data_IF_664982693600
#
_entry.id   IF_664982693600
#
_cell.length_a   1.000
_cell.length_b   1.000
_cell.length_c   1.000
_cell.angle_alpha   90.00
_cell.angle_beta   90.00
_cell.angle_gamma   90.00
#
_symmetry.space_group_name_H-M   'P 1'
#
loop_
_entity.id
_entity.type
_entity.pdbx_description
1 polymer ?
#
# COMPACT_ATOMS: atom_id res chain seq x y z
N UNK A 1 0.73 -13.75 3.40
CA UNK A 1 0.99 -14.27 1.95
C UNK A 1 0.02 -14.59 1.27
N UNK A 2 -0.66 -15.50 1.84
CA UNK A 2 -2.14 -15.68 1.08
C UNK A 2 -1.62 -16.90 -0.02
N UNK A 3 -0.83 -17.58 0.12
CA UNK A 3 -0.64 -18.57 -1.17
C UNK A 3 -1.67 -19.86 -0.61
N UNK A 4 -1.08 -20.35 0.61
CA UNK A 4 -1.95 -21.37 0.97
C UNK A 4 -3.33 -21.24 1.90
N UNK A 5 -3.77 -22.00 2.06
CA UNK A 5 -5.09 -22.22 2.75
C UNK A 5 -4.67 -23.09 3.76
N UNK A 6 -5.28 -23.35 5.21
CA UNK A 6 -4.49 -23.91 6.20
C UNK A 6 -6.20 -24.74 6.72
N UNK A 7 -6.59 -26.03 6.63
CA UNK A 7 -7.38 -26.37 7.44
C UNK A 7 -7.55 -27.50 8.91
N UNK A 8 -8.07 -26.99 9.33
CA UNK A 8 -7.70 -28.56 10.81
C UNK A 8 -8.40 -29.55 10.44
N UNK A 9 -8.06 -30.41 11.78
CA UNK A 9 -8.54 -32.23 12.12
C UNK A 9 -10.39 -32.63 10.89
N UNK A 10 -10.99 -31.43 10.48
CA UNK A 10 -12.08 -31.24 9.99
C UNK A 10 -12.60 -30.71 9.12
N UNK A 11 -11.30 -30.36 8.36
CA UNK A 11 -10.71 -29.87 6.89
C UNK A 11 -11.72 -28.34 7.38
N UNK A 12 -12.22 -27.83 8.37
CA UNK A 12 -12.62 -26.29 8.43
C UNK A 12 -11.38 -25.53 8.60
N UNK A 13 -11.26 -24.35 7.67
CA UNK A 13 -10.36 -23.61 7.28
C UNK A 13 -10.13 -22.52 8.80
N UNK A 14 -8.63 -22.21 8.92
CA UNK A 14 -8.11 -21.87 9.90
C UNK A 14 -7.76 -20.68 9.80
N UNK A 15 -7.87 -19.74 10.74
CA UNK A 15 -7.35 -18.25 10.87
C UNK A 15 -5.30 -18.16 10.92
N UNK A 16 -4.74 -17.75 9.92
CA UNK A 16 -3.75 -17.80 9.27
C UNK A 16 -2.98 -17.20 10.48
N UNK A 17 -3.39 -16.16 11.39
CA UNK A 17 -3.02 -15.27 12.16
C UNK A 17 -2.93 -15.89 13.89
N UNK A 18 -3.32 -17.31 13.80
CA UNK A 18 -3.10 -17.63 15.43
C UNK A 18 -3.06 -19.00 15.09
N UNK A 19 -2.22 -19.18 16.28
CA UNK A 19 -1.43 -20.36 16.63
C UNK A 19 -2.90 -21.76 16.78
N UNK A 20 -2.60 -22.50 15.73
CA UNK A 20 -3.74 -23.88 15.47
C UNK A 20 -3.16 -24.92 15.22
N UNK A 21 -3.73 -26.19 15.54
CA UNK A 21 -3.15 -27.72 14.73
C UNK A 21 -3.29 -27.32 13.44
N UNK A 22 -2.68 -27.50 12.47
CA UNK A 22 -2.83 -28.00 10.95
C UNK A 22 -2.88 -28.59 10.93
N UNK A 23 -3.58 -29.66 9.53
CA UNK A 23 -3.66 -30.98 9.49
C UNK A 23 -3.79 -31.01 8.14
N UNK A 24 -4.41 -30.39 7.37
CA UNK A 24 -4.30 -30.08 6.16
C UNK A 24 -4.28 -28.46 4.95
N UNK A 25 -3.45 -28.78 4.45
CA UNK A 25 -3.25 -27.27 2.96
C UNK A 25 -3.83 -27.73 1.87
N UNK A 26 -3.90 -26.32 1.36
CA UNK A 26 -4.07 -26.41 0.16
C UNK A 26 -3.30 -25.20 -0.42
N UNK A 27 -3.37 -24.55 -2.24
CA UNK A 27 -2.84 -23.85 -2.42
C UNK A 27 -3.95 -23.21 -3.15
N UNK A 28 -3.99 -22.10 -2.80
CA UNK A 28 -4.92 -20.69 -3.02
C UNK A 28 -4.63 -20.11 -4.82
N UNK A 29 -5.80 -19.97 -5.35
CA UNK A 29 -5.34 -19.42 -7.07
C UNK A 29 -4.38 -18.68 -7.38
N UNK A 30 -3.75 -17.67 -6.11
CA UNK A 30 -2.64 -16.91 -6.13
C UNK A 30 -1.22 -17.62 -6.33
N UNK A 31 -1.13 -19.10 -5.66
CA UNK A 31 -0.20 -19.75 -5.29
C UNK A 31 -0.19 -21.06 -6.84
N UNK A 32 -1.48 -20.98 -7.58
CA UNK A 32 -1.52 -22.05 -8.50
C UNK A 32 -1.28 -21.46 -9.52
N UNK A 33 -1.59 -19.75 -9.64
CA UNK A 33 -0.89 -18.83 -10.60
C UNK A 33 0.54 -18.01 -10.73
N UNK A 34 1.20 -18.25 -9.70
CA UNK A 34 2.16 -18.08 -9.26
C UNK A 34 3.03 -19.23 -9.91
N UNK A 35 3.15 -20.39 -9.77
CA UNK A 35 3.52 -21.62 -10.23
C UNK A 35 3.83 -21.33 -11.18
N UNK A 36 2.80 -22.01 -12.13
CA UNK A 36 1.83 -21.60 -13.72
C UNK A 36 2.75 -20.95 -14.15
N UNK A 37 3.45 -19.47 -13.84
CA UNK A 37 3.48 -18.41 -14.52
C UNK A 37 4.68 -18.68 -15.36
N UNK A 38 4.82 -18.19 -16.36
CA UNK A 38 5.88 -19.15 -17.44
C UNK A 38 7.20 -17.98 -17.74
N UNK A 39 6.87 -16.49 -17.29
CA UNK A 39 7.70 -15.59 -17.03
C UNK A 39 8.21 -14.66 -15.72
N UNK A 40 9.45 -14.69 -15.36
CA UNK A 40 10.09 -14.00 -14.14
C UNK A 40 9.27 -12.62 -13.97
N UNK A 41 8.38 -11.86 -15.15
CA UNK A 41 7.51 -10.75 -15.13
C UNK A 41 6.73 -11.56 -14.46
N UNK A 42 5.63 -12.52 -14.93
CA UNK A 42 4.48 -12.67 -14.21
C UNK A 42 4.82 -13.07 -12.74
N UNK A 43 5.51 -13.52 -12.58
CA UNK A 43 5.82 -14.50 -11.91
C UNK A 43 6.12 -13.32 -10.26
N UNK A 44 6.82 -11.82 -10.59
CA UNK A 44 7.01 -11.27 -9.76
C UNK A 44 5.78 -10.28 -9.62
N UNK A 45 4.95 -9.80 -10.27
CA UNK A 45 3.55 -9.36 -10.13
C UNK A 45 2.58 -10.67 -9.12
N UNK A 46 2.75 -12.22 -9.39
CA UNK A 46 1.65 -12.75 -8.06
C UNK A 46 2.73 -12.77 -6.53
N UNK A 47 4.05 -12.37 -6.64
CA UNK A 47 5.11 -12.66 -5.96
C UNK A 47 4.66 -10.95 -5.16
N UNK A 48 4.27 -10.25 -5.71
CA UNK A 48 4.32 -8.71 -5.31
C UNK A 48 3.17 -8.67 -4.59
N UNK A 49 1.88 -9.25 -4.95
CA UNK A 49 1.11 -9.55 -4.35
C UNK A 49 0.70 -10.38 -3.10
N UNK A 50 1.59 -11.42 -3.39
CA UNK A 50 1.58 -12.26 -1.95
C UNK A 50 2.49 -11.10 -0.69
N UNK A 51 3.43 -10.51 -0.80
CA UNK A 51 4.41 -9.66 -0.06
C UNK A 51 2.93 -8.60 0.25
N UNK A 52 2.07 -7.92 -0.77
CA UNK A 52 1.46 -7.37 0.07
C UNK A 52 0.52 -7.72 1.17
N UNK A 53 -0.21 -9.12 0.68
CA UNK A 53 -0.97 -10.16 1.90
C UNK A 53 -0.17 -9.79 2.98
N UNK A 54 1.28 -10.28 3.26
CA UNK A 54 2.04 -10.21 3.91
C UNK A 54 2.13 -9.10 4.90
N UNK A 55 2.60 -8.06 4.44
CA UNK A 55 2.83 -6.60 4.76
C UNK A 55 1.51 -6.01 4.89
N UNK A 56 0.34 -6.14 4.82
CA UNK A 56 -0.97 -5.81 4.56
C UNK A 56 -1.09 -4.56 3.82
N UNK A 57 -0.55 -4.46 3.22
CA UNK A 57 -0.83 -3.28 1.65
C UNK A 57 0.35 -1.99 2.62
N UNK A 58 0.89 -2.59 3.27
CA UNK A 58 2.30 -1.23 3.75
C UNK A 58 3.05 -0.86 2.38
N UNK A 59 3.72 -1.93 1.31
CA UNK A 59 4.24 -1.77 0.45
C UNK A 59 3.46 -0.60 -0.91
N UNK A 60 2.06 -0.83 -0.91
CA UNK A 60 1.30 0.35 -1.31
C UNK A 60 1.62 1.80 -1.26
N UNK A 61 1.53 1.44 0.73
CA UNK A 61 1.42 2.96 1.69
C UNK A 61 3.15 3.29 1.21
N UNK A 62 3.97 2.68 1.43
CA UNK A 62 5.05 3.14 0.86
C UNK A 62 5.36 4.00 -0.34
N UNK A 63 4.84 3.25 -1.67
CA UNK A 63 4.39 3.52 -2.53
C UNK A 63 4.01 5.03 -3.26
N UNK A 64 2.80 4.99 -2.31
CA UNK A 64 2.00 6.48 -2.47
C UNK A 64 3.08 7.68 -1.71
N UNK A 65 3.41 7.17 -0.69
CA UNK A 65 4.56 8.14 0.23
C UNK A 65 5.62 8.46 -1.01
N UNK A 66 6.22 7.69 -1.20
CA UNK A 66 7.26 8.25 -2.50
C UNK A 66 6.48 8.56 -3.65
N UNK A 67 5.38 8.49 -4.04
CA UNK A 67 5.03 9.65 -4.94
C UNK A 67 4.96 11.00 -4.84
N UNK A 68 4.25 11.06 -3.37
CA UNK A 68 3.94 12.34 -3.11
C UNK A 68 5.24 13.36 -2.52
N UNK A 69 6.78 12.91 -2.25
CA UNK A 69 7.89 13.39 -1.89
C UNK A 69 8.53 12.96 -3.55
N UNK A 70 8.92 14.67 -3.76
CA UNK A 70 9.41 15.44 -4.80
C UNK A 70 10.72 14.05 -5.60
N UNK A 71 11.01 13.55 -4.98
CA UNK A 71 12.88 12.59 -5.00
C UNK A 71 12.44 11.31 -5.58
N UNK A 72 11.03 10.62 -5.18
CA UNK A 72 10.39 9.54 -5.00
C UNK A 72 11.78 8.35 -4.36
N UNK A 73 12.26 8.78 -3.37
CA UNK A 73 13.26 7.67 -3.03
C UNK A 73 12.81 7.39 -1.27
N UNK A 74 13.21 6.31 -0.58
CA UNK A 74 13.42 6.78 1.22
C UNK A 74 14.50 6.16 1.77
N UNK A 75 15.13 7.14 2.04
CA UNK A 75 16.53 7.16 3.16
C UNK A 75 16.15 5.62 4.46
N UNK A 76 16.95 4.96 4.80
CA UNK A 76 16.73 3.94 5.98
C UNK A 76 15.94 4.85 7.16
N UNK A 77 17.08 6.24 7.24
CA UNK A 77 16.23 6.54 8.61
C UNK A 77 14.94 7.08 8.67
N UNK A 78 14.05 7.49 7.52
CA UNK A 78 12.55 8.25 6.97
C UNK A 78 12.04 7.28 7.10
N UNK A 79 12.52 5.46 6.68
CA UNK A 79 12.14 4.51 7.22
C UNK A 79 11.31 4.20 8.32
N UNK A 80 12.57 4.14 9.19
CA UNK A 80 12.68 3.66 10.79
C UNK A 80 11.66 5.01 11.18
N UNK A 81 12.14 6.36 11.28
CA UNK A 81 11.68 7.58 12.12
C UNK A 81 10.07 7.84 11.42
N UNK A 82 9.73 7.57 10.40
CA UNK A 82 8.78 8.03 9.94
C UNK A 82 7.70 7.11 9.47
N UNK A 83 8.26 6.21 7.94
CA UNK A 83 6.96 5.82 7.01
C UNK A 83 6.24 4.21 7.96
N UNK A 84 7.49 4.02 9.25
CA UNK A 84 7.00 2.42 9.84
C UNK A 84 5.66 2.56 10.16
N UNK A 85 5.30 3.68 10.72
CA UNK A 85 4.05 4.03 11.36
C UNK A 85 2.51 3.92 11.05
N UNK A 86 2.95 4.30 9.48
CA UNK A 86 1.54 4.34 8.84
C UNK A 86 0.82 3.03 9.57
N UNK A 87 1.20 1.44 9.43
CA UNK A 87 0.95 0.57 10.09
C UNK A 87 0.59 0.46 11.64
N UNK A 88 1.45 1.30 12.33
CA UNK A 88 1.72 0.75 14.21
C UNK A 88 0.62 2.04 14.38
N UNK A 89 0.21 3.03 14.29
CA UNK A 89 -0.49 4.33 14.99
C UNK A 89 -1.26 5.15 14.12
N UNK A 90 -2.11 5.74 14.43
CA UNK A 90 -3.28 6.89 13.94
C UNK A 90 -2.53 8.15 13.35
N UNK A 91 -1.50 7.43 12.42
CA UNK A 91 -0.86 8.95 11.13
C UNK A 91 -1.51 8.47 10.12
N UNK A 92 -1.62 9.82 9.75
CA UNK A 92 -1.89 9.83 8.20
C UNK A 92 -1.07 9.71 7.32
N UNK A 93 -0.94 9.64 6.00
CA UNK A 93 -0.12 9.39 4.86
C UNK A 93 0.38 10.69 4.64
N UNK A 94 -0.53 11.46 4.92
CA UNK A 94 -0.26 13.05 4.89
C UNK A 94 0.55 13.76 5.61
N UNK A 95 0.09 13.52 7.12
CA UNK A 95 1.49 13.94 8.15
C UNK A 95 2.92 13.67 7.84
N UNK A 96 2.61 11.73 7.80
CA UNK A 96 4.06 11.25 7.59
C UNK A 96 4.54 12.33 6.38
N UNK A 97 4.44 12.29 5.25
CA UNK A 97 4.78 13.07 4.34
C UNK A 97 5.34 14.58 4.87
N UNK A 98 4.30 15.24 5.75
CA UNK A 98 5.11 16.21 6.56
C UNK A 98 6.38 16.43 7.40
N UNK A 99 6.47 14.93 7.85
CA UNK A 99 7.64 14.38 8.80
C UNK A 99 9.15 14.68 7.57
N UNK A 100 8.56 13.57 6.85
CA UNK A 100 10.11 13.26 5.94
C UNK A 100 10.26 14.57 5.35
N UNK A 101 9.51 15.61 4.60
CA UNK A 101 9.82 16.69 4.42
C UNK A 101 10.43 17.81 5.02
N UNK A 102 10.01 17.57 6.69
CA UNK A 102 10.51 18.65 7.54
C UNK A 102 11.82 17.83 8.02
N UNK A 103 12.03 16.84 7.96
CA UNK A 103 13.58 16.05 8.74
C UNK A 103 14.59 16.47 7.67
N UNK A 104 13.98 16.04 6.11
CA UNK A 104 14.81 16.34 4.84
C UNK A 104 15.41 17.77 4.79
N UNK A 105 14.45 18.67 5.50
CA UNK A 105 15.02 20.73 5.37
C UNK A 105 15.86 20.65 6.53
N UNK A 106 16.33 19.25 7.13
CA UNK A 106 17.29 19.32 8.16
C UNK A 106 18.80 19.42 7.67
N UNK A 107 19.65 20.45 8.22
CA UNK A 107 21.19 20.43 7.65
C UNK A 107 21.47 18.72 7.94
N UNK A 108 22.80 18.91 7.69
CA UNK A 108 23.38 17.44 7.93
C UNK A 108 24.10 17.35 9.25
N UNK A 109 24.13 18.64 10.12
CA UNK A 109 24.48 18.27 11.39
C UNK A 109 23.30 18.22 12.76
N UNK A 110 22.27 18.73 11.62
CA UNK A 110 21.09 18.47 12.64
C UNK A 110 20.22 16.91 12.48
N UNK A 111 20.42 16.59 11.29
CA UNK A 111 20.09 15.00 11.40
C UNK A 111 21.40 14.03 11.96
N UNK A 112 22.35 14.36 11.85
CA UNK A 112 23.18 13.89 12.54
C UNK A 112 23.36 13.66 14.44
N UNK A 113 22.45 15.18 15.18
CA UNK A 113 22.49 15.02 16.10
C UNK A 113 20.91 15.00 16.63
N UNK A 114 20.24 14.73 15.58
CA UNK A 114 18.89 13.88 15.86
C UNK A 114 19.18 12.14 15.64
N UNK A 115 19.85 12.17 15.18
CA UNK A 115 20.45 10.16 15.33
C UNK A 115 20.73 10.24 16.45
N UNK A 116 22.17 10.87 17.03
CA UNK A 116 22.69 10.47 18.34
C UNK A 116 21.40 10.67 19.38
N UNK A 117 20.58 11.21 19.32
CA UNK A 117 19.60 11.56 20.35
C UNK A 117 18.69 10.59 20.85
N UNK A 118 18.50 10.13 18.89
CA UNK A 118 17.57 8.68 18.64
C UNK A 118 18.27 7.34 19.60
N UNK A 119 19.77 7.25 18.88
CA UNK A 119 20.73 6.26 19.46
C UNK A 119 20.97 6.02 21.16
N UNK A 120 20.78 7.23 22.03
CA UNK A 120 21.07 7.14 23.63
C UNK A 120 19.46 6.66 23.82
N UNK A 121 18.42 7.46 23.06
CA UNK A 121 16.88 6.56 24.07
C UNK A 121 16.67 5.48 23.23
N UNK A 122 17.59 4.90 22.12
CA UNK A 122 17.29 3.51 21.60
C UNK A 122 18.50 2.77 22.20
N UNK A 123 19.16 3.04 23.60
CA UNK A 123 20.28 2.19 23.96
C UNK A 123 19.63 1.33 24.87
N UNK A 124 20.22 -0.02 24.21
CA UNK A 124 19.79 -1.41 25.11
C UNK A 124 20.26 -1.36 26.66
N UNK A 125 21.27 -0.39 26.58
CA UNK A 125 22.37 -0.94 28.33
C UNK A 125 21.29 0.27 29.45
N UNK A 126 21.06 0.96 28.41
CA UNK A 126 19.98 1.98 29.74
C UNK A 126 18.80 1.36 29.61
N UNK A 127 18.42 0.37 29.73
CA UNK A 127 17.24 -0.38 29.45
C UNK A 127 17.37 -1.52 31.09
N UNK A 128 16.45 -1.22 31.69
CA UNK A 128 15.92 -1.94 33.03
C UNK A 128 14.36 -2.53 32.52
N UNK A 129 14.08 -3.48 32.77
CA UNK A 129 12.65 -3.88 32.72
C UNK A 129 11.99 -4.71 32.02
N UNK A 130 10.77 -5.00 31.34
CA UNK A 130 10.47 -5.92 30.44
C UNK A 130 10.87 -6.20 29.18
N UNK A 131 11.93 -7.10 28.63
CA UNK A 131 12.27 -7.30 27.36
C UNK A 131 11.64 -7.12 26.33
N UNK A 132 10.31 -7.15 26.18
CA UNK A 132 8.98 -6.07 25.03
C UNK A 132 9.53 -4.99 24.94
N UNK A 133 9.73 -4.35 25.78
CA UNK A 133 9.48 -2.79 26.01
C UNK A 133 11.04 -1.94 25.90
N UNK A 134 12.38 -3.08 25.54
CA UNK A 134 13.72 -3.17 25.35
C UNK A 134 14.03 -2.09 23.55
N UNK A 135 14.67 -1.06 23.67
CA UNK A 135 14.99 -0.50 22.96
C UNK A 135 16.09 -0.59 21.95
N UNK A 136 15.85 -1.00 20.95
CA UNK A 136 17.59 -1.47 20.43
C UNK A 136 17.75 -0.38 18.93
N UNK A 137 18.71 0.29 19.04
CA UNK A 137 18.68 1.59 17.68
C UNK A 137 19.26 0.43 16.13
N UNK A 138 20.21 -0.68 16.62
CA UNK A 138 20.38 -1.72 15.44
C UNK A 138 20.03 -2.46 15.31
N UNK A 139 18.61 -3.36 16.16
CA UNK A 139 17.54 -4.10 15.94
C UNK A 139 16.39 -3.46 15.17
N UNK A 140 16.56 -2.33 15.13
CA UNK A 140 15.75 -1.31 14.33
C UNK A 140 15.71 -1.18 13.23
N UNK A 141 16.98 -0.97 12.89
CA UNK A 141 17.72 -0.47 11.82
C UNK A 141 17.85 -1.72 10.67
N UNK A 142 18.08 -2.42 11.49
CA UNK A 142 17.93 -4.10 10.72
C UNK A 142 16.37 -4.78 10.64
N UNK A 143 16.02 -4.63 11.13
CA UNK A 143 14.01 -4.21 10.92
C UNK A 143 13.89 -3.63 9.82
N UNK A 144 13.96 -2.29 9.51
CA UNK A 144 13.74 -1.74 8.28
C UNK A 144 14.54 -1.74 7.07
N UNK A 145 16.16 -2.68 7.33
CA UNK A 145 16.70 -2.82 5.93
C UNK A 145 16.05 -4.74 5.57
N UNK A 146 15.74 -5.45 6.58
CA UNK A 146 14.86 -6.47 6.21
C UNK A 146 13.26 -6.12 5.95
N UNK A 147 12.48 -4.62 5.83
CA UNK A 147 11.69 -4.04 5.19
C UNK A 147 12.19 -3.77 3.70
N UNK A 148 12.69 -3.21 3.44
CA UNK A 148 13.72 -2.70 2.17
C UNK A 148 13.70 -3.97 1.09
N UNK A 149 14.57 -4.99 1.73
CA UNK A 149 14.83 -6.41 1.24
C UNK A 149 13.52 -7.05 0.69
N UNK A 150 12.23 -7.06 1.55
CA UNK A 150 10.80 -7.64 1.46
C UNK A 150 10.37 -6.98 0.13
N UNK A 151 10.18 -5.10 0.43
CA UNK A 151 10.02 -4.60 -0.79
C UNK A 151 10.62 -4.76 -2.20
N UNK A 152 11.95 -4.95 -1.95
CA UNK A 152 12.72 -4.57 -3.18
C UNK A 152 12.40 -6.05 -4.46
N UNK A 153 11.55 -6.77 -3.57
CA UNK A 153 11.25 -8.50 -4.25
C UNK A 153 10.06 -7.75 -4.70
N UNK A 154 9.29 -6.67 -4.76
CA UNK A 154 8.40 -6.48 -5.83
C UNK A 154 8.43 -5.67 -6.96
N UNK A 155 7.33 -5.75 -7.82
CA UNK A 155 7.79 -5.30 -9.05
C UNK A 155 8.08 -3.53 -8.74
N UNK A 156 7.38 -2.91 -7.87
CA UNK A 156 7.47 -1.40 -7.03
C UNK A 156 8.83 -0.87 -6.81
N UNK A 157 9.76 -1.57 -6.23
CA UNK A 157 10.75 -1.06 -5.24
C UNK A 157 12.11 -1.72 -6.29
N UNK A 158 13.27 -0.56 -6.49
CA UNK A 158 14.76 -1.35 -6.26
C UNK A 158 15.49 -0.38 -4.97
N UNK A 159 16.81 -1.17 -4.34
CA UNK A 159 17.67 -1.14 -3.64
C UNK A 159 18.64 -0.19 -4.04
N UNK A 160 19.23 1.13 -3.54
CA UNK A 160 20.46 1.26 -3.56
C UNK A 160 21.27 1.70 -2.67
N UNK A 161 21.87 0.88 -2.11
CA UNK A 161 22.32 1.56 -0.86
C UNK A 161 21.80 1.24 0.23
N UNK A 162 21.61 2.30 0.89
CA UNK A 162 20.43 2.57 2.06
C UNK A 162 18.94 3.42 1.34
N UNK A 163 18.88 3.29 0.41
CA UNK A 163 17.58 3.79 -0.26
C UNK A 163 16.80 2.65 -0.68
N UNK A 164 15.90 3.17 -0.43
CA UNK A 164 14.37 2.62 -1.53
C UNK A 164 14.15 3.38 -2.36
N UNK A 165 13.87 3.21 -3.37
CA UNK A 165 14.03 3.84 -4.99
C UNK A 165 12.55 3.18 -5.81
N UNK A 166 11.18 3.70 -6.35
CA UNK A 166 10.58 3.31 -6.85
C UNK A 166 11.22 2.74 -8.22
N UNK A 167 10.79 1.82 -8.54
CA UNK A 167 11.22 0.85 -9.75
C UNK A 167 10.00 1.54 -10.63
N UNK A 168 11.14 1.59 -12.39
CA UNK A 168 10.59 1.94 -13.21
C UNK A 168 10.20 0.65 -14.10
N UNK A 169 9.40 0.25 -14.22
CA UNK A 169 8.80 -0.98 -15.04
C UNK A 169 9.14 -0.75 -16.96
N UNK A 170 10.50 -0.99 -17.11
CA UNK A 170 11.36 -1.34 -18.26
C UNK A 170 12.39 -1.22 -17.77
N UNK A 171 13.30 -2.15 -18.15
CA UNK A 171 14.78 -2.25 -17.86
C UNK A 171 15.58 -1.59 -19.43
N UNK A 172 14.73 -2.20 -20.22
CA UNK A 172 15.28 -1.91 -21.58
C UNK A 172 15.11 -0.26 -22.35
N UNK A 173 14.40 0.44 -21.80
CA UNK A 173 14.48 1.97 -22.80
C UNK A 173 14.39 3.12 -21.95
N UNK A 174 15.12 4.15 -22.05
CA UNK A 174 15.29 5.35 -21.42
C UNK A 174 13.53 6.02 -21.64
N UNK A 175 12.88 5.48 -21.47
CA UNK A 175 11.30 5.57 -21.10
C UNK A 175 10.73 6.12 -19.49
N UNK A 176 11.91 5.67 -18.70
CA UNK A 176 11.62 5.14 -17.26
C UNK A 176 11.08 6.32 -16.93
N UNK A 177 10.90 7.55 -17.39
CA UNK A 177 10.21 8.61 -16.49
C UNK A 177 8.27 8.57 -16.84
N UNK A 178 7.99 7.71 -17.82
CA UNK A 178 6.71 7.89 -18.67
C UNK A 178 5.84 7.21 -17.66
N UNK A 179 6.24 6.36 -17.07
CA UNK A 179 5.35 5.64 -15.90
C UNK A 179 5.01 6.43 -14.66
N UNK A 180 5.92 6.70 -13.68
CA UNK A 180 5.87 7.33 -12.97
C UNK A 180 5.12 8.64 -13.03
N UNK A 181 5.56 9.03 -13.79
CA UNK A 181 4.69 10.82 -14.78
C UNK A 181 3.05 10.08 -15.09
N UNK A 182 3.27 9.08 -15.48
CA UNK A 182 1.82 8.34 -15.59
C UNK A 182 1.25 8.40 -14.39
N UNK A 183 1.42 8.03 -13.28
CA UNK A 183 0.64 7.48 -12.08
C UNK A 183 0.24 9.18 -11.40
N UNK A 184 1.61 10.33 -11.40
CA UNK A 184 1.53 11.40 -11.29
C UNK A 184 0.51 11.99 -12.36
N UNK A 185 -0.12 12.50 -13.41
CA UNK A 185 -0.74 12.58 -14.48
C UNK A 185 -2.18 12.17 -14.04
N UNK A 186 -2.26 10.70 -13.75
CA UNK A 186 -3.53 10.11 -13.75
C UNK A 186 -4.27 10.89 -12.29
N UNK A 187 -3.22 10.69 -11.46
CA UNK A 187 -3.78 11.35 -9.98
C UNK A 187 -4.46 12.90 -10.37
N UNK A 188 -3.30 13.70 -10.83
CA UNK A 188 -3.85 14.98 -11.34
C UNK A 188 -5.16 15.03 -12.27
N UNK A 189 -5.19 14.03 -13.04
CA UNK A 189 -6.34 14.34 -13.95
C UNK A 189 -7.44 13.84 -13.23
N UNK A 190 -7.50 13.04 -12.32
CA UNK A 190 -8.87 12.95 -11.00
C UNK A 190 -8.97 14.34 -10.68
N UNK A 191 -8.39 14.97 -9.97
CA UNK A 191 -8.54 16.71 -9.56
C UNK A 191 -9.07 17.75 -10.23
N UNK A 192 -8.79 17.36 -12.04
CA UNK A 192 -9.06 17.79 -12.67
C UNK A 192 -10.73 17.52 -13.43
N UNK A 193 -10.95 16.40 -13.14
CA UNK A 193 -12.08 15.45 -13.68
C UNK A 193 -13.08 16.04 -12.93
N UNK A 194 -12.80 15.78 -11.49
CA UNK A 194 -13.81 15.81 -10.55
C UNK A 194 -14.14 17.45 -10.35
N UNK A 195 -13.16 18.15 -10.46
CA UNK A 195 -12.88 19.68 -10.15
C UNK A 195 -12.94 20.26 -8.65
N UNK A 196 -11.75 18.78 -8.18
CA UNK A 196 -11.77 18.71 -6.50
C UNK A 196 -10.49 19.32 -6.08
N UNK A 197 -10.27 19.95 -5.09
CA UNK A 197 -9.16 20.84 -4.83
C UNK A 197 -8.35 19.72 -3.85
N UNK A 198 -6.96 19.56 -3.85
CA UNK A 198 -6.20 18.70 -2.91
C UNK A 198 -6.65 19.68 -1.32
N UNK A 199 -7.44 18.94 -0.35
CA UNK A 199 -7.49 18.99 0.61
C UNK A 199 -6.71 18.42 2.05
N UNK A 200 -6.46 19.46 3.06
CA UNK A 200 -5.72 18.41 4.24
C UNK A 200 -6.16 17.45 4.68
N UNK A 201 -6.02 15.86 4.99
CA UNK A 201 -6.63 15.06 5.94
C UNK A 201 -7.29 14.30 4.65
N UNK A 202 -7.05 14.46 3.66
CA UNK A 202 -8.19 13.90 2.25
C UNK A 202 -6.99 12.83 1.34
N UNK A 203 -6.89 12.03 0.85
CA UNK A 203 -6.12 11.29 0.40
C UNK A 203 -6.55 10.48 -0.30
N UNK A 204 -5.88 10.35 -1.80
CA UNK A 204 -6.24 9.45 -2.84
C UNK A 204 -6.28 7.70 -3.06
N UNK A 205 -6.94 7.09 -3.17
CA UNK A 205 -8.01 5.61 -2.79
C UNK A 205 -7.44 5.00 -4.16
N UNK A 206 -7.10 3.76 -4.98
CA UNK A 206 -7.07 2.67 -5.69
C UNK A 206 -8.45 2.03 -5.49
N UNK A 207 -9.69 2.10 -5.83
CA UNK A 207 -10.58 1.34 -5.33
C UNK A 207 -10.41 -0.15 -5.38
N UNK A 208 -9.63 -0.73 -6.70
CA UNK A 208 -9.38 -1.90 -7.45
C UNK A 208 -7.98 -1.70 -6.93
N UNK A 209 -6.95 -2.58 -5.82
CA UNK A 209 -5.53 -2.23 -6.07
C UNK A 209 -4.15 -2.52 -6.77
N UNK A 210 -3.60 -1.34 -7.23
CA UNK A 210 -2.84 -1.95 -7.94
C UNK A 210 -1.95 -3.21 -7.71
N UNK A 211 -1.71 -3.98 -7.12
CA UNK A 211 -0.57 -5.04 -6.36
C UNK A 211 -1.69 -6.14 -6.90
N UNK A 212 -3.03 -6.27 -7.30
CA UNK A 212 -3.92 -6.95 -8.21
C UNK A 212 -3.43 -7.32 -9.71
N UNK A 213 -2.70 -6.27 -10.26
CA UNK A 213 -2.02 -6.53 -11.63
C UNK A 213 -1.26 -8.13 -11.86
N UNK A 214 -1.59 -8.23 -12.88
CA UNK A 214 -0.53 -9.85 -13.91
C UNK A 214 -0.08 -9.39 -14.73
N UNK A 215 0.04 -8.25 -15.71
CA UNK A 215 0.72 -7.22 -16.61
C UNK A 215 0.92 -6.09 -16.38
N UNK A 216 2.11 -5.86 -16.44
CA UNK A 216 1.92 -4.10 -17.37
C UNK A 216 0.71 -3.61 -17.32
N UNK A 217 0.29 -4.08 -18.57
CA UNK A 217 -0.96 -3.19 -19.35
C UNK A 217 -2.16 -3.41 -18.13
N UNK A 218 -2.62 -4.81 -17.36
CA UNK A 218 -3.30 -4.17 -16.04
C UNK A 218 -2.84 -3.34 -15.44
N UNK A 219 -1.39 -3.38 -14.88
CA UNK A 219 -1.38 -2.63 -13.74
C UNK A 219 -1.62 -0.75 -14.34
N UNK A 220 -1.55 -0.83 -15.72
CA UNK A 220 -1.68 0.79 -16.38
C UNK A 220 -3.10 0.54 -16.41
N UNK A 221 -3.89 -0.22 -16.57
CA UNK A 221 -5.56 -0.20 -16.24
C UNK A 221 -5.92 0.16 -14.88
N UNK A 222 -5.13 0.08 -13.69
CA UNK A 222 -5.53 -0.40 -12.42
C UNK A 222 -4.92 1.17 -12.13
N UNK A 223 -4.34 1.99 -12.86
CA UNK A 223 -3.57 3.56 -12.71
C UNK A 223 -4.12 4.62 -13.58
N UNK A 224 -5.52 4.66 -13.29
CA UNK A 224 -6.74 5.41 -13.73
C UNK A 224 -7.34 6.13 -12.86
N UNK A 225 -7.92 7.43 -13.35
CA UNK A 225 -8.50 8.24 -12.37
C UNK A 225 -9.82 7.40 -12.10
N UNK A 226 -10.52 7.17 -13.30
CA UNK A 226 -12.04 6.45 -12.70
C UNK A 226 -11.69 4.88 -12.20
N UNK A 227 -10.50 4.53 -11.18
CA UNK A 227 -10.41 3.65 -10.41
C UNK A 227 -9.78 4.58 -9.00
N UNK A 228 -9.68 5.77 -8.81
CA UNK A 228 -9.30 6.26 -7.79
C UNK A 228 -10.34 6.91 -6.97
N UNK A 229 -10.49 6.98 -5.92
CA UNK A 229 -11.94 7.97 -5.05
C UNK A 229 -10.70 8.54 -4.14
N UNK A 230 -11.37 9.65 -3.85
CA UNK A 230 -10.59 11.19 -2.91
C UNK A 230 -11.30 10.77 -1.40
N UNK A 231 -10.87 10.26 -0.59
CA UNK A 231 -11.63 9.55 0.60
C UNK A 231 -10.61 10.49 1.93
N UNK A 232 -11.14 11.06 3.19
CA UNK A 232 -10.35 11.06 4.34
C UNK A 232 -9.96 10.40 4.72
N UNK A 233 -8.46 10.71 5.25
CA UNK A 233 -7.25 9.93 5.94
C UNK A 233 -7.81 9.07 6.63
N UNK A 234 -9.14 9.42 7.89
CA UNK A 234 -9.60 8.31 8.60
C UNK A 234 -9.97 7.08 8.22
N UNK A 235 -11.12 7.31 7.17
CA UNK A 235 -11.56 6.45 6.47
C UNK A 235 -10.79 5.68 5.53
N UNK A 236 -9.91 6.32 5.35
CA UNK A 236 -8.49 5.66 4.51
C UNK A 236 -8.27 4.57 5.39
N UNK A 237 -7.32 4.96 6.21
CA UNK A 237 -7.09 3.90 7.28
C UNK A 237 -8.06 3.02 7.59
N UNK A 238 -8.98 2.84 7.26
CA UNK A 238 -10.03 1.85 7.83
C UNK A 238 -9.32 0.80 6.88
N UNK A 239 -10.25 0.86 5.63
CA UNK A 239 -9.72 0.44 4.29
C UNK A 239 -8.10 -0.47 3.98
N UNK A 240 -7.10 0.70 4.65
CA UNK A 240 -5.90 -0.39 4.73
C UNK A 240 -5.39 -1.27 5.88
N UNK A 241 -5.85 -0.75 6.98
CA UNK A 241 -5.91 -1.92 8.09
C UNK A 241 -7.16 -3.36 7.41
N UNK A 242 -7.84 -3.33 6.54
CA UNK A 242 -8.77 -3.88 6.06
C UNK A 242 -8.13 -5.10 4.79
N UNK A 243 -6.64 -4.84 4.59
CA UNK A 243 -5.62 -5.21 3.64
C UNK A 243 -6.34 -4.74 2.50
N UNK A 244 -6.75 -3.81 2.05
CA UNK A 244 -7.73 -3.05 0.80
C UNK A 244 -8.19 -4.31 -0.14
N UNK A 245 -8.82 -5.00 0.95
CA UNK A 245 -10.45 -5.77 0.19
C UNK A 245 -11.38 -5.58 -0.07
N UNK A 246 -12.00 -3.65 0.06
CA UNK A 246 -12.91 -3.23 -0.27
C UNK A 246 -13.15 -3.15 -1.78
N UNK A 247 -13.16 -4.02 -2.95
CA UNK A 247 -12.55 -3.63 -4.14
C UNK A 247 -13.87 -3.27 -4.96
N UNK A 248 -15.05 -3.56 -4.32
CA UNK A 248 -16.31 -3.47 -5.18
C UNK A 248 -17.11 -2.09 -4.99
N UNK A 249 -17.01 -1.11 -6.09
CA UNK A 249 -17.71 0.09 -5.80
C UNK A 249 -18.97 0.41 -5.98
N UNK A 250 -19.69 0.51 -5.07
CA UNK A 250 -21.19 1.13 -5.36
C UNK A 250 -21.44 2.42 -4.98
N UNK A 251 -23.09 3.14 -5.12
CA UNK A 251 -23.58 4.44 -4.82
C UNK A 251 -24.64 4.34 -4.66
N UNK A 252 -24.94 4.88 -3.55
CA UNK A 252 -26.12 4.80 -2.72
C UNK A 252 -26.84 6.31 -3.04
N UNK A 253 -27.77 7.24 -3.32
CA UNK A 253 -27.46 8.04 -3.69
C UNK A 253 -26.10 9.08 -4.67
N UNK A 254 -25.94 10.03 -3.61
CA UNK A 254 -24.32 10.56 -3.42
C UNK A 254 -23.25 9.63 -2.82
N UNK A 255 -23.61 8.53 -1.71
CA UNK A 255 -22.45 8.38 -1.08
C UNK A 255 -21.65 6.64 -1.50
N UNK A 256 -20.76 6.96 -1.15
CA UNK A 256 -19.80 5.71 -2.34
C UNK A 256 -20.05 4.65 -0.31
N UNK A 257 -19.79 3.50 -1.83
CA UNK A 257 -19.64 2.53 -0.88
C UNK A 257 -18.85 0.98 -1.16
N UNK A 258 -17.70 0.94 -0.63
CA UNK A 258 -16.92 0.12 -0.89
C UNK A 258 -17.01 -0.94 -0.28
N UNK A 259 -17.37 -2.27 -0.87
CA UNK A 259 -17.62 -3.99 -0.35
C UNK A 259 -16.12 -5.07 -0.65
N UNK A 260 -16.29 -5.49 0.19
CA UNK A 260 -15.71 -6.86 -0.06
C UNK A 260 -15.84 -7.91 -1.01
N UNK A 261 -17.13 -7.88 -1.20
CA UNK A 261 -17.86 -8.80 -2.07
C UNK A 261 -18.62 -8.29 -3.15
N UNK A 262 -19.15 -8.70 -4.31
CA UNK A 262 -20.04 -8.22 -5.33
C UNK A 262 -21.66 -8.09 -4.86
N UNK A 263 -21.48 -8.03 -4.09
CA UNK A 263 -23.20 -7.54 -2.86
C UNK A 263 -22.68 -6.90 -2.19
N UNK A 264 -23.66 -5.29 -2.02
CA UNK A 264 -23.25 -4.38 -1.05
C UNK A 264 -23.41 -4.39 -0.26
N UNK A 265 -23.85 -5.92 0.52
CA UNK A 265 -24.49 -5.94 2.11
C UNK A 265 -23.07 -6.70 2.51
N UNK A 266 -22.20 -7.65 2.18
CA UNK A 266 -20.92 -8.15 2.73
C UNK A 266 -19.98 -6.91 2.94
N UNK A 267 -19.73 -7.14 4.27
CA UNK A 267 -19.09 -6.24 4.73
C UNK A 267 -18.22 -4.83 4.21
N UNK A 268 -19.28 -4.30 4.30
CA UNK A 268 -18.87 -2.53 3.29
C UNK A 268 -18.84 -1.44 4.18
N UNK A 269 -17.98 -0.89 3.19
CA UNK A 269 -17.67 0.72 4.49
C UNK A 269 -18.27 1.70 3.35
N UNK A 270 -19.08 2.39 4.19
CA UNK A 270 -20.09 3.88 3.75
C UNK A 270 -19.20 5.07 3.82
N UNK A 271 -19.54 6.06 3.29
CA UNK A 271 -18.68 7.03 2.84
C UNK A 271 -19.86 8.36 2.87
N UNK A 272 -19.83 9.06 3.34
CA UNK A 272 -20.91 10.27 3.43
C UNK A 272 -19.90 11.08 2.39
N UNK A 273 -20.71 11.97 1.28
CA UNK A 273 -20.29 12.93 0.17
C UNK A 273 -20.26 13.88 0.96
N UNK A 274 -19.30 14.95 0.62
CA UNK A 274 -18.90 15.63 0.70
C UNK A 274 -18.23 16.24 2.02
N UNK A 275 -18.67 14.76 3.25
CA UNK A 275 -18.47 14.50 4.10
C UNK A 275 -16.58 13.98 4.46
N UNK A 276 -17.05 13.05 4.10
CA UNK A 276 -15.72 11.55 3.94
C UNK A 276 -15.21 11.20 2.89
N UNK A 277 -15.79 11.26 1.41
CA UNK A 277 -15.65 11.22 0.20
C UNK A 277 -15.99 12.58 -1.14
N UNK A 278 -14.37 12.72 -1.09
CA UNK A 278 -15.02 14.39 -2.51
C UNK A 278 -14.79 13.65 -3.95
N UNK A 279 -15.57 13.72 -4.66
CA UNK A 279 -15.98 13.54 -6.17
C UNK A 279 -16.77 14.21 -7.05
N UNK A 280 -16.61 14.37 -8.51
CA UNK A 280 -18.16 14.84 -8.91
C UNK A 280 -19.04 13.77 -9.11
N UNK A 281 -20.57 14.30 -9.30
CA UNK A 281 -21.46 12.93 -9.02
C UNK A 281 -21.55 12.99 -10.19
N UNK A 282 -22.00 13.84 -11.62
CA UNK A 282 -22.19 13.19 -12.62
C UNK A 282 -20.72 11.77 -13.63
N UNK A 283 -19.98 11.97 -12.42
CA UNK A 283 -18.94 10.94 -12.88
C UNK A 283 -19.29 9.41 -12.38
N UNK A 284 -20.36 9.04 -11.25
CA UNK A 284 -20.15 8.04 -10.59
C UNK A 284 -20.63 6.71 -11.34
N UNK A 285 -21.23 6.88 -12.60
CA UNK A 285 -21.50 5.93 -13.56
C UNK A 285 -20.62 5.45 -14.70
N UNK A 286 -19.44 6.69 -14.78
CA UNK A 286 -17.97 6.15 -14.98
C UNK A 286 -17.27 5.50 -14.50
N UNK A 287 -17.54 5.59 -13.40
CA UNK A 287 -16.37 4.96 -11.92
C UNK A 287 -16.86 3.84 -11.81
N UNK A 288 -18.63 3.38 -11.84
CA UNK A 288 -18.98 2.46 -11.24
C UNK A 288 -18.92 1.46 -12.75
N UNK A 289 -19.00 1.78 -13.88
CA UNK A 289 -18.35 0.64 -15.32
C UNK A 289 -17.11 0.22 -15.23
N UNK A 290 -16.25 1.32 -15.19
CA UNK A 290 -14.91 1.03 -15.12
C UNK A 290 -14.47 0.08 -14.17
N UNK A 291 -14.74 0.22 -13.13
CA UNK A 291 -14.37 -0.45 -11.54
C UNK A 291 -15.34 -1.66 -11.52
N UNK A 292 -16.41 -1.79 -12.12
CA UNK A 292 -17.05 -3.64 -12.43
C UNK A 292 -16.17 -4.34 -13.32
N UNK A 293 -16.01 -3.32 -15.20
CA UNK A 293 -14.77 -4.06 -16.13
C UNK A 293 -14.03 -4.57 -15.73
N UNK A 294 -12.99 -3.34 -14.52
CA UNK A 294 -11.58 -4.10 -13.73
C UNK A 294 -11.83 -5.95 -13.00
N UNK A 295 -12.92 -5.53 -12.50
CA UNK A 295 -13.59 -6.59 -11.98
C UNK A 295 -13.67 -7.99 -12.44
N UNK A 296 -14.41 -7.66 -13.56
CA UNK A 296 -15.18 -8.69 -14.69
C UNK A 296 -13.76 -9.36 -15.61
N UNK A 297 -12.90 -8.51 -15.91
CA UNK A 297 -11.64 -9.06 -16.05
C UNK A 297 -10.79 -10.09 -15.78
N UNK A 298 -10.52 -10.09 -14.16
CA UNK A 298 -10.05 -10.67 -12.95
C UNK A 298 -10.70 -12.22 -13.13
N UNK A 299 -12.22 -12.02 -12.98
CA UNK A 299 -12.43 -13.30 -12.39
C UNK A 299 -13.18 -14.20 -14.20
N UNK A 300 -12.34 -14.02 -14.83
CA UNK A 300 -12.56 -14.77 -16.05
C UNK A 300 -11.57 -15.62 -16.44
#
# INVERSE_FOLDING_TARGET
MGLIERYNKNKEPTNPYIQSNIKYISLTPLAIEFLNAQDLLRKNFCYTQALENLLQGFGAECREVMIELDNHYLDIEEMMFFVTFLNIENFTRSEIIEYVREYRSLSRIQKEKLKELVQDYCDPNHFNGNKLEKRDYHNWKNQAQQIFSLLEQSVFFETNKERLILKTLNEENKQNDKKLKRSIKEKALYFEKHGVKKEKGFELHHIVPLCLARSIEEFDLLDKWENLIYIDAFNHAKISQTQNKHICLYFKDCDVILSKGLKEEQESLYFTCIKNVLYKLDLQNIMLEYNKDLLHSKNG
#
